data_IF_480285541568
#
_entry.id   IF_480285541568
#
_cell.length_a   1.000
_cell.length_b   1.000
_cell.length_c   1.000
_cell.angle_alpha   90.00
_cell.angle_beta   90.00
_cell.angle_gamma   90.00
#
_symmetry.space_group_name_H-M   'P 1'
#
loop_
_entity.id
_entity.type
_entity.pdbx_description
1 polymer ?
#
# COMPACT_ATOMS: atom_id res chain seq x y z
N UNK A 1 -19.06 -26.93 -10.53
CA UNK A 1 -18.52 -26.56 -9.52
C UNK A 1 -17.14 -25.57 -10.26
N UNK A 2 -17.19 -24.53 -10.03
CA UNK A 2 -16.48 -23.37 -10.14
C UNK A 2 -15.12 -23.40 -10.04
N UNK A 3 -14.35 -23.60 -11.05
CA UNK A 3 -12.87 -24.00 -10.58
C UNK A 3 -11.73 -22.70 -10.36
N UNK A 4 -10.69 -23.14 -9.30
CA UNK A 4 -10.09 -21.59 -9.05
C UNK A 4 -9.68 -20.90 -10.50
N UNK A 5 -9.36 -21.56 -11.58
CA UNK A 5 -9.39 -20.49 -12.72
C UNK A 5 -10.19 -20.05 -13.40
N UNK A 6 -11.36 -20.23 -13.15
CA UNK A 6 -12.31 -19.50 -14.06
C UNK A 6 -13.08 -18.55 -12.93
N UNK A 7 -12.82 -18.72 -11.26
CA UNK A 7 -12.73 -17.51 -10.57
C UNK A 7 -11.56 -16.55 -10.52
N UNK A 8 -9.94 -16.61 -11.16
CA UNK A 8 -9.48 -15.92 -11.42
C UNK A 8 -9.49 -15.29 -12.86
N UNK A 9 -10.52 -15.30 -13.57
CA UNK A 9 -10.60 -14.88 -14.94
C UNK A 9 -12.09 -13.96 -14.69
N UNK A 10 -12.13 -13.84 -13.64
CA UNK A 10 -13.79 -12.94 -13.21
C UNK A 10 -13.33 -11.36 -12.56
N UNK A 11 -13.86 -10.08 -12.83
CA UNK A 11 -13.31 -9.19 -11.70
C UNK A 11 -13.82 -8.99 -10.78
N UNK A 12 -12.97 -7.87 -9.98
CA UNK A 12 -13.29 -8.25 -8.73
C UNK A 12 -14.99 -7.82 -8.44
N UNK A 13 -15.73 -6.61 -9.38
CA UNK A 13 -16.76 -6.39 -9.34
C UNK A 13 -17.75 -7.44 -9.99
N UNK A 14 -17.45 -8.60 -10.56
CA UNK A 14 -18.11 -9.77 -11.22
C UNK A 14 -18.51 -10.39 -9.75
N UNK A 15 -16.92 -10.93 -9.21
CA UNK A 15 -17.18 -11.49 -8.41
C UNK A 15 -17.73 -11.11 -6.91
N UNK A 16 -17.76 -9.69 -6.32
CA UNK A 16 -18.22 -9.24 -5.42
C UNK A 16 -19.98 -9.14 -5.37
N UNK A 17 -20.75 -9.21 -6.88
CA UNK A 17 -21.95 -9.36 -6.70
C UNK A 17 -22.37 -10.62 -6.73
N UNK A 18 -21.48 -12.02 -7.15
CA UNK A 18 -21.80 -12.99 -7.34
C UNK A 18 -21.65 -13.33 -5.42
N UNK A 19 -20.84 -13.06 -4.54
CA UNK A 19 -20.68 -13.41 -3.54
C UNK A 19 -21.36 -12.83 -2.23
N UNK A 20 -21.95 -11.40 -2.80
CA UNK A 20 -23.37 -11.08 -2.16
C UNK A 20 -24.84 -11.55 -2.60
N UNK A 21 -24.62 -12.08 -3.87
CA UNK A 21 -25.43 -12.91 -4.21
C UNK A 21 -26.10 -14.23 -3.48
N UNK A 22 -24.90 -14.79 -2.53
CA UNK A 22 -24.73 -16.17 -1.55
C UNK A 22 -24.79 -15.51 -0.41
N UNK A 23 -24.95 -14.30 0.41
CA UNK A 23 -25.48 -14.08 1.47
C UNK A 23 -23.98 -14.31 2.36
N UNK A 24 -22.80 -14.35 1.65
CA UNK A 24 -22.11 -14.33 2.38
C UNK A 24 -21.28 -12.73 2.61
N UNK A 25 -21.05 -12.49 4.04
CA UNK A 25 -19.80 -11.49 4.38
C UNK A 25 -18.10 -11.42 4.13
N UNK A 26 -18.02 -10.63 3.49
CA UNK A 26 -16.80 -10.92 2.54
C UNK A 26 -15.76 -10.69 3.78
N UNK A 27 -14.69 -11.54 3.87
CA UNK A 27 -13.37 -10.96 4.50
C UNK A 27 -12.61 -10.15 3.85
N UNK A 28 -12.85 -8.49 3.29
CA UNK A 28 -12.23 -7.82 2.84
C UNK A 28 -12.42 -7.38 1.41
N UNK A 29 -12.01 -6.07 1.65
CA UNK A 29 -12.31 -5.21 -0.24
C UNK A 29 -11.99 -5.89 -1.52
N UNK A 30 -12.97 -6.10 -2.28
CA UNK A 30 -12.94 -7.19 -3.66
C UNK A 30 -12.01 -6.42 -4.21
N UNK A 31 -11.17 -5.55 -4.25
CA UNK A 31 -9.91 -4.87 -4.95
C UNK A 31 -8.72 -5.96 -4.92
N UNK A 32 -8.74 -6.86 -3.51
CA UNK A 32 -8.07 -7.65 -3.26
C UNK A 32 -7.69 -8.95 -3.53
N UNK A 33 -8.95 -9.51 -4.32
CA UNK A 33 -9.17 -10.60 -4.66
C UNK A 33 -8.33 -11.01 -5.80
N UNK A 34 -8.16 -10.23 -7.02
CA UNK A 34 -7.25 -10.57 -7.78
C UNK A 34 -5.97 -10.91 -7.47
N UNK A 35 -5.39 -10.16 -6.47
CA UNK A 35 -3.99 -11.09 -5.67
C UNK A 35 -4.14 -11.71 -5.10
N UNK A 36 -5.09 -12.34 -4.19
CA UNK A 36 -5.47 -14.15 -3.53
C UNK A 36 -5.50 -14.93 -4.61
N UNK A 37 -6.42 -14.49 -5.72
CA UNK A 37 -6.33 -15.43 -6.73
C UNK A 37 -5.29 -16.05 -7.70
N UNK A 38 -4.02 -14.98 -7.62
CA UNK A 38 -3.23 -15.31 -8.43
C UNK A 38 -2.18 -15.90 -7.06
N UNK A 39 -2.23 -15.75 -5.87
CA UNK A 39 -1.48 -16.14 -4.95
C UNK A 39 -1.80 -17.52 -5.07
N UNK A 40 -3.15 -17.99 -4.88
CA UNK A 40 -3.91 -19.34 -4.72
C UNK A 40 -2.93 -19.77 -6.35
N UNK A 41 -3.79 -19.72 -7.32
CA UNK A 41 -3.55 -19.85 -8.53
C UNK A 41 -1.72 -20.29 -8.40
N UNK A 42 -1.11 -19.59 -7.81
CA UNK A 42 0.92 -20.21 -7.30
C UNK A 42 1.25 -21.36 -7.36
N UNK A 43 -0.16 -21.40 -6.52
CA UNK A 43 0.29 -22.30 -4.89
C UNK A 43 1.18 -21.52 -3.79
N UNK A 44 1.52 -20.52 -3.81
CA UNK A 44 1.99 -19.19 -2.62
C UNK A 44 1.18 -19.16 -1.42
N UNK A 45 0.91 -20.41 -0.72
CA UNK A 45 0.40 -20.28 0.94
C UNK A 45 1.16 -19.37 1.76
N UNK A 46 2.08 -18.73 1.93
CA UNK A 46 3.13 -18.37 2.54
C UNK A 46 2.53 -16.59 2.39
N UNK A 47 2.26 -16.18 0.60
CA UNK A 47 2.37 -15.33 0.18
C UNK A 47 0.33 -14.60 0.32
N UNK A 48 -0.44 -16.40 1.31
CA UNK A 48 -1.91 -16.04 1.06
C UNK A 48 -1.86 -15.77 2.61
N UNK A 49 -1.21 -16.32 3.21
CA UNK A 49 -1.28 -15.73 4.93
C UNK A 49 -0.87 -14.72 5.23
N UNK A 50 0.42 -14.50 4.73
CA UNK A 50 0.73 -12.41 4.90
C UNK A 50 -0.47 -11.80 3.96
N UNK A 51 -0.84 -11.89 3.06
CA UNK A 51 -2.01 -11.36 2.98
C UNK A 51 -3.27 -11.21 3.81
N UNK A 52 -3.67 -12.69 4.27
CA UNK A 52 -4.58 -12.32 5.23
C UNK A 52 -4.48 -12.05 6.62
N UNK A 53 -3.08 -11.63 7.11
CA UNK A 53 -2.50 -10.63 7.78
C UNK A 53 -2.82 -9.40 7.94
N UNK A 54 -2.25 -9.19 6.82
CA UNK A 54 -2.07 -7.48 5.99
C UNK A 54 -3.77 -7.32 6.15
N UNK A 55 -4.81 -7.94 5.65
CA UNK A 55 -6.17 -7.97 5.29
C UNK A 55 -6.85 -7.69 6.62
N UNK A 56 -6.87 -7.45 7.77
CA UNK A 56 -7.27 -7.27 8.73
C UNK A 56 -8.60 -6.08 8.74
N UNK A 57 -9.79 -5.79 8.38
CA UNK A 57 -10.46 -5.38 7.83
C UNK A 57 -10.50 -4.74 6.50
N UNK A 58 -10.24 -5.46 5.38
CA UNK A 58 -9.96 -5.44 3.75
C UNK A 58 -8.94 -4.44 3.15
N UNK A 59 -8.17 -3.96 4.27
CA UNK A 59 -7.36 -2.51 3.61
C UNK A 59 -5.86 -3.12 4.31
N UNK A 60 -5.23 -3.90 2.48
CA UNK A 60 -4.13 -4.29 2.85
C UNK A 60 -3.35 -3.20 2.80
N UNK A 61 -2.76 -3.01 4.52
CA UNK A 61 -1.48 -2.06 4.70
C UNK A 61 -0.13 -2.39 4.53
N UNK A 62 0.41 -1.43 3.48
CA UNK A 62 1.84 -1.17 3.44
C UNK A 62 2.57 -1.03 4.71
N UNK A 63 4.21 -1.36 4.35
CA UNK A 63 4.92 -0.93 5.16
C UNK A 63 5.44 0.10 5.06
N UNK A 64 4.58 1.63 5.35
CA UNK A 64 5.62 2.85 5.06
C UNK A 64 6.56 3.40 6.01
N UNK A 65 6.82 2.82 6.67
CA UNK A 65 8.60 2.50 7.50
C UNK A 65 9.56 2.16 6.23
N UNK A 66 9.37 1.59 5.28
CA UNK A 66 10.40 1.48 4.19
C UNK A 66 10.97 2.56 3.52
N UNK A 67 10.12 3.67 3.35
CA UNK A 67 10.31 5.37 2.88
C UNK A 67 11.04 6.56 4.13
N UNK A 68 12.49 6.17 3.43
CA UNK A 68 13.15 7.81 4.55
C UNK A 68 12.48 8.46 4.66
N UNK A 69 12.54 8.73 6.26
CA UNK A 69 11.81 9.73 6.99
C UNK A 69 10.49 9.59 7.26
N UNK A 70 10.16 8.23 7.26
CA UNK A 70 8.83 7.67 7.87
C UNK A 70 9.26 6.68 9.14
N UNK A 71 8.99 6.80 10.39
CA UNK A 71 9.24 5.91 11.61
C UNK A 71 7.77 5.19 11.89
N UNK A 72 7.96 4.36 12.95
CA UNK A 72 5.98 3.59 13.17
C UNK A 72 5.22 4.85 13.78
N UNK A 73 5.26 5.95 14.28
CA UNK A 73 4.95 6.45 15.34
C UNK A 73 3.87 7.65 13.64
N UNK A 74 5.17 7.95 12.78
CA UNK A 74 4.33 8.51 11.72
C UNK A 74 3.63 7.31 10.60
N UNK A 75 3.99 6.25 10.57
CA UNK A 75 3.04 5.44 9.70
C UNK A 75 1.65 5.65 10.34
N UNK A 76 1.56 5.19 11.63
CA UNK A 76 0.48 4.96 12.66
C UNK A 76 -0.32 6.44 12.19
N UNK A 77 0.51 7.57 12.51
CA UNK A 77 -0.50 8.93 11.59
C UNK A 77 -0.66 9.25 10.37
N UNK A 78 -0.39 8.41 9.59
CA UNK A 78 -0.69 8.32 7.90
C UNK A 78 -1.69 7.49 8.71
N UNK A 79 -1.78 6.40 8.82
CA UNK A 79 -2.65 5.31 9.12
C UNK A 79 -4.35 5.78 9.13
N UNK A 80 -4.18 6.43 10.64
CA UNK A 80 -5.33 7.22 11.11
C UNK A 80 -5.95 8.48 10.36
N UNK A 81 -5.12 9.03 9.40
CA UNK A 81 -5.64 9.90 8.28
C UNK A 81 -5.82 9.45 6.66
N UNK A 82 -6.03 7.71 6.74
CA UNK A 82 -6.04 6.55 5.74
C UNK A 82 -5.24 6.96 4.54
N UNK A 83 -3.89 7.13 4.63
CA UNK A 83 -3.21 6.91 4.31
C UNK A 83 -1.86 5.66 4.73
N UNK A 84 -2.86 4.36 3.92
CA UNK A 84 -1.95 3.20 4.11
C UNK A 84 -1.56 2.19 3.12
N UNK A 85 -1.49 2.63 2.19
CA UNK A 85 -0.73 2.15 1.05
C UNK A 85 0.54 3.31 0.34
N UNK A 86 1.28 2.53 -0.37
CA UNK A 86 2.58 3.10 -0.91
C UNK A 86 1.53 4.02 -2.31
N UNK A 87 0.02 3.67 -2.53
CA UNK A 87 -0.44 3.90 -3.69
C UNK A 87 -1.00 5.23 -3.04
N UNK A 88 -1.41 5.10 -1.81
CA UNK A 88 -2.56 6.57 -1.33
C UNK A 88 -1.25 7.59 -0.81
N UNK A 89 0.05 7.17 -0.52
CA UNK A 89 1.01 8.35 -0.03
C UNK A 89 1.60 8.63 -1.59
N UNK A 90 1.11 8.06 -2.29
CA UNK A 90 2.12 8.44 -3.66
C UNK A 90 1.51 9.81 -4.12
N UNK A 91 -0.58 9.39 -4.00
CA UNK A 91 -1.03 10.73 -4.08
C UNK A 91 -1.90 11.76 -3.19
N UNK A 92 -0.89 11.13 -2.27
CA UNK A 92 -1.24 12.29 -1.24
C UNK A 92 -0.14 13.68 -1.57
N UNK A 93 -1.80 14.50 -1.18
CA UNK A 93 -0.64 15.96 -1.04
C UNK A 93 0.28 16.73 -0.43
N UNK A 94 1.49 16.49 -0.82
CA UNK A 94 2.70 17.25 0.04
C UNK A 94 2.22 18.18 0.85
N UNK A 95 1.19 19.64 0.47
CA UNK A 95 0.81 20.62 1.58
C UNK A 95 0.13 19.56 2.75
N UNK A 96 -0.78 18.85 2.34
CA UNK A 96 -1.81 18.17 3.04
C UNK A 96 -0.80 16.80 4.23
N UNK A 97 0.36 16.94 3.88
CA UNK A 97 1.23 15.30 4.64
C UNK A 97 2.38 16.93 5.32
N UNK A 98 2.19 17.70 5.01
CA UNK A 98 3.43 19.21 5.75
C UNK A 98 2.29 19.75 6.69
N UNK A 99 0.86 19.42 6.68
CA UNK A 99 -0.30 19.83 8.00
C UNK A 99 0.02 18.61 8.73
N UNK A 100 -0.04 17.81 8.22
CA UNK A 100 0.18 16.60 9.21
C UNK A 100 0.86 16.73 10.19
N UNK A 101 2.54 16.26 9.61
CA UNK A 101 3.66 16.45 9.95
C UNK A 101 4.04 17.65 11.27
N UNK A 102 3.61 18.98 11.11
CA UNK A 102 3.27 20.31 11.56
C UNK A 102 2.75 20.01 12.90
N UNK A 103 1.23 19.37 12.80
CA UNK A 103 0.41 19.40 13.27
C UNK A 103 0.63 18.46 14.84
N UNK A 104 1.71 16.94 14.36
CA UNK A 104 2.12 15.85 14.96
C UNK A 104 3.52 16.86 15.65
N UNK A 105 4.06 18.00 15.58
CA UNK A 105 5.38 18.23 16.17
C UNK A 105 6.50 17.36 15.97
N UNK A 106 6.31 16.75 14.70
CA UNK A 106 7.02 15.48 14.40
C UNK A 106 8.92 16.46 13.52
N UNK A 107 9.41 16.37 13.85
CA UNK A 107 11.26 17.02 13.18
C UNK A 107 11.44 16.20 11.79
N UNK A 108 10.58 15.88 11.30
CA UNK A 108 10.51 15.59 9.58
C UNK A 108 9.79 16.42 8.65
N UNK A 109 10.20 16.09 7.09
CA UNK A 109 9.63 16.57 6.32
C UNK A 109 8.88 15.74 5.13
N UNK A 110 7.95 15.82 4.35
CA UNK A 110 7.56 14.71 3.55
C UNK A 110 7.36 14.57 1.91
N UNK A 111 8.32 16.14 1.81
CA UNK A 111 8.59 16.37 0.18
C UNK A 111 9.06 14.87 -0.65
N UNK A 112 9.76 14.30 0.13
CA UNK A 112 10.23 13.39 -0.63
C UNK A 112 9.39 11.85 -1.14
N UNK A 113 8.17 11.82 0.51
CA UNK A 113 7.94 10.66 0.75
C UNK A 113 6.97 10.27 -0.53
N UNK A 114 5.87 11.32 -1.47
CA UNK A 114 5.48 10.67 -2.27
C UNK A 114 6.28 9.85 -3.34
N UNK A 115 7.18 10.67 -3.47
CA UNK A 115 8.10 9.66 -5.02
C UNK A 115 9.12 8.85 -4.75
N UNK A 116 9.27 8.46 -3.45
CA UNK A 116 9.60 7.29 -2.79
C UNK A 116 8.75 6.46 -3.11
N UNK A 117 7.26 6.92 -2.26
CA UNK A 117 6.11 5.79 -2.34
C UNK A 117 5.88 5.64 -3.67
N UNK A 118 5.97 6.16 -4.99
CA UNK A 118 5.15 6.09 -6.30
C UNK A 118 6.42 4.86 -6.92
N UNK A 119 7.65 4.81 -6.49
CA UNK A 119 8.68 3.65 -7.05
C UNK A 119 8.25 2.46 -6.05
N UNK A 120 7.88 2.12 -5.10
CA UNK A 120 6.99 0.84 -4.29
C UNK A 120 6.11 0.33 -5.03
N UNK A 121 5.11 1.49 -4.55
CA UNK A 121 3.91 1.52 -5.60
C UNK A 121 3.59 0.38 -7.03
N UNK A 122 4.92 0.94 -7.70
CA UNK A 122 5.06 0.14 -8.70
C UNK A 122 6.36 -0.80 -9.08
N UNK A 123 6.49 -0.98 -7.66
CA UNK A 123 7.36 -2.53 -7.74
C UNK A 123 8.28 -2.15 -7.90
N UNK A 124 8.92 -1.09 -8.25
CA UNK A 124 10.72 -0.60 -8.85
C UNK A 124 11.65 -0.24 -7.44
N UNK A 125 12.23 -1.39 -7.59
CA UNK A 125 13.10 -1.63 -6.12
C UNK A 125 14.24 -0.89 -6.42
N UNK A 126 14.61 -1.05 -7.82
CA UNK A 126 15.95 -0.40 -8.49
C UNK A 126 15.97 0.75 -8.40
N UNK A 127 15.15 1.62 -8.90
CA UNK A 127 14.61 3.17 -9.04
C UNK A 127 14.83 3.50 -7.69
N UNK A 128 14.16 2.66 -6.84
CA UNK A 128 14.00 3.08 -5.34
C UNK A 128 15.52 3.38 -4.55
N UNK A 129 15.27 2.33 -5.04
CA UNK A 129 17.41 2.03 -4.21
C UNK A 129 18.17 3.15 -5.13
N UNK A 130 18.16 3.48 -6.34
CA UNK A 130 18.77 4.66 -6.90
C UNK A 130 18.65 6.27 -6.61
N UNK A 131 16.96 6.38 -6.23
CA UNK A 131 16.86 7.77 -5.57
C UNK A 131 16.73 7.75 -4.00
N UNK A 132 17.28 6.92 -3.13
CA UNK A 132 17.76 6.78 -2.16
C UNK A 132 19.06 7.10 -1.96
N UNK A 133 19.71 6.71 -2.58
CA UNK A 133 21.40 7.28 -3.09
C UNK A 133 21.51 8.69 -3.14
N UNK A 134 20.58 9.56 -3.66
CA UNK A 134 20.22 10.80 -4.32
C UNK A 134 20.01 11.97 -3.20
N UNK A 135 18.84 11.02 -2.23
CA UNK A 135 18.59 11.88 -0.75
C UNK A 135 20.14 12.06 0.07
N UNK A 136 19.82 13.32 1.06
CA UNK A 136 20.83 13.72 1.71
C UNK A 136 20.18 13.54 3.04
N UNK A 137 19.61 12.35 3.71
CA UNK A 137 18.74 12.78 4.66
C UNK A 137 17.63 12.61 4.70
N UNK A 138 16.70 12.36 3.55
CA UNK A 138 15.72 12.57 3.63
C UNK A 138 14.82 13.59 2.30
N UNK A 139 15.73 14.62 1.72
CA UNK A 139 15.86 15.74 1.20
C UNK A 139 16.70 15.58 0.35
N UNK A 140 16.10 16.08 -0.95
CA UNK A 140 17.00 15.94 -2.65
C UNK A 140 17.45 16.81 -2.17
N UNK A 141 19.38 16.18 -3.14
CA UNK A 141 20.00 17.14 -2.85
C UNK A 141 20.50 18.27 -3.44
N UNK A 142 19.97 19.69 -2.83
CA UNK A 142 20.41 20.55 -3.70
C UNK A 142 21.42 20.19 -4.98
N UNK A 143 21.03 20.96 -5.95
CA UNK A 143 21.97 20.86 -7.17
C UNK A 143 22.38 22.57 -6.82
N UNK A 144 23.44 22.81 -5.61
CA UNK A 144 24.42 24.40 -5.66
C UNK A 144 24.55 24.37 -6.95
#
# INVERSE_FOLDING_TARGET
>A
MTSFAQVAAKTPAELADAVKAQNVDLVGDAKTWPRQAKLAAAGDANGLEDLKRRVKEGKAYDDLTLLEGIGPKLQQLLRDNGIISFADLAEADVEHLRHLVRAAKLPTMPDTWPKQATFLAKGDLNGFEQYKKQLKGGREASSD
#
